data_IF_867869783416
#
_entry.id   IF_867869783416
#
_cell.length_a   1.000
_cell.length_b   1.000
_cell.length_c   1.000
_cell.angle_alpha   90.00
_cell.angle_beta   90.00
_cell.angle_gamma   90.00
#
_symmetry.space_group_name_H-M   'P 1'
#
loop_
_entity.id
_entity.type
_entity.pdbx_description
1 polymer ?
#
# COMPACT_ATOMS: atom_id res chain seq x y z
N UNK A 1 -34.51 3.05 -17.62
CA UNK A 1 -34.13 3.56 -16.93
C UNK A 1 -34.30 2.24 -15.47
N UNK A 2 -32.95 1.88 -15.14
CA UNK A 2 -33.13 1.28 -14.01
C UNK A 2 -31.61 1.28 -13.47
N UNK A 3 -31.10 2.82 -13.04
CA UNK A 3 -29.86 2.69 -12.53
C UNK A 3 -30.31 3.64 -11.42
N UNK A 4 -31.34 4.19 -10.73
CA UNK A 4 -31.46 4.90 -9.74
C UNK A 4 -31.36 4.22 -8.76
N UNK A 5 -31.99 2.70 -7.98
CA UNK A 5 -32.07 2.08 -7.02
C UNK A 5 -30.95 1.83 -6.63
N UNK A 6 -29.98 1.72 -6.94
CA UNK A 6 -28.26 1.11 -6.13
C UNK A 6 -27.97 2.07 -5.32
N UNK A 7 -28.38 3.76 -5.65
CA UNK A 7 -27.58 4.40 -5.05
C UNK A 7 -28.37 4.19 -3.69
N UNK A 8 -29.93 4.60 -3.62
CA UNK A 8 -30.87 4.76 -2.72
C UNK A 8 -30.40 3.79 -1.62
N UNK A 9 -29.91 2.18 -1.54
CA UNK A 9 -29.56 1.52 -0.74
C UNK A 9 -28.55 1.99 0.13
N UNK A 10 -27.95 2.51 -0.12
CA UNK A 10 -26.50 3.17 0.70
C UNK A 10 -26.98 4.60 1.58
N UNK A 11 -27.60 5.63 0.86
CA UNK A 11 -27.25 6.93 0.99
C UNK A 11 -28.18 7.11 2.45
N UNK A 12 -28.50 5.95 3.64
CA UNK A 12 -28.92 6.43 4.99
C UNK A 12 -27.86 7.47 5.37
N UNK A 13 -28.07 8.95 5.79
CA UNK A 13 -26.88 9.26 6.72
C UNK A 13 -28.13 9.81 8.09
N UNK A 14 -27.05 9.05 9.01
CA UNK A 14 -27.82 9.08 10.74
C UNK A 14 -27.71 10.87 10.95
N UNK A 15 -28.75 11.16 11.53
CA UNK A 15 -29.15 12.43 11.87
C UNK A 15 -28.22 12.94 13.07
N UNK A 16 -28.12 11.91 14.01
CA UNK A 16 -27.30 12.56 14.75
C UNK A 16 -25.71 11.54 14.55
N UNK A 17 -25.16 12.17 14.87
CA UNK A 17 -23.67 12.67 14.35
C UNK A 17 -22.63 11.46 15.19
N UNK A 18 -23.18 10.98 16.14
CA UNK A 18 -22.47 10.45 16.90
C UNK A 18 -22.71 8.86 16.17
N UNK A 19 -23.69 8.23 15.70
CA UNK A 19 -23.78 7.25 14.77
C UNK A 19 -22.90 6.86 13.48
N UNK A 20 -21.48 7.98 13.50
CA UNK A 20 -20.25 8.11 12.57
C UNK A 20 -19.05 7.99 13.16
N UNK A 21 -19.63 7.69 15.11
CA UNK A 21 -18.24 7.28 15.79
C UNK A 21 -17.34 5.71 15.26
N UNK A 22 -18.27 4.82 15.36
CA UNK A 22 -17.80 3.53 14.89
C UNK A 22 -17.08 3.73 13.64
N UNK A 23 -17.73 4.34 12.48
CA UNK A 23 -17.30 4.03 11.31
C UNK A 23 -15.91 4.94 11.14
N UNK A 24 -15.53 5.99 11.80
CA UNK A 24 -14.34 6.94 11.93
C UNK A 24 -13.47 5.57 12.67
N UNK A 25 -14.20 5.14 13.60
CA UNK A 25 -12.76 3.82 14.34
C UNK A 25 -12.10 3.12 13.23
N UNK A 26 -13.34 2.37 12.83
CA UNK A 26 -12.95 1.27 11.83
C UNK A 26 -11.82 2.06 10.59
N UNK A 27 -12.66 3.38 10.18
CA UNK A 27 -11.57 4.12 9.03
C UNK A 27 -10.02 4.43 9.42
N UNK A 28 -9.96 4.66 10.94
CA UNK A 28 -8.68 5.00 11.56
C UNK A 28 -7.60 3.77 11.92
N UNK A 29 -8.09 2.81 12.08
CA UNK A 29 -7.82 1.58 12.09
C UNK A 29 -7.25 1.37 11.17
N UNK A 30 -8.11 1.48 9.59
CA UNK A 30 -7.81 0.57 8.38
C UNK A 30 -6.44 1.58 7.97
N UNK A 31 -6.32 2.65 8.10
CA UNK A 31 -5.48 4.29 7.42
C UNK A 31 -4.23 3.60 8.47
N UNK A 32 -3.98 3.26 9.64
CA UNK A 32 -3.15 2.95 10.50
C UNK A 32 -2.28 1.78 9.76
N UNK A 33 -3.20 1.02 9.48
CA UNK A 33 -2.72 -0.86 9.10
C UNK A 33 -2.62 0.12 7.85
N UNK A 34 -2.96 0.50 6.87
CA UNK A 34 -2.13 0.90 5.50
C UNK A 34 -0.61 1.63 5.23
N UNK A 35 -0.83 2.28 6.54
CA UNK A 35 0.86 3.20 6.42
C UNK A 35 1.89 2.87 6.96
N UNK A 36 1.49 1.34 8.20
CA UNK A 36 2.13 0.54 8.44
C UNK A 36 2.59 -0.41 7.18
N UNK A 37 2.02 -1.13 6.90
CA UNK A 37 1.84 -1.93 5.61
C UNK A 37 2.79 -1.35 4.18
N UNK A 38 2.45 -0.15 3.85
CA UNK A 38 3.19 0.65 3.57
C UNK A 38 5.01 1.29 3.60
N UNK A 39 4.93 1.24 4.98
CA UNK A 39 6.59 1.27 5.28
C UNK A 39 7.30 -0.15 5.85
N UNK A 40 6.75 -0.77 5.75
CA UNK A 40 6.96 -2.57 5.41
C UNK A 40 7.34 -3.00 3.99
N UNK A 41 6.61 -2.86 3.33
CA UNK A 41 7.03 -2.84 1.72
C UNK A 41 8.11 -2.01 1.42
N UNK A 42 8.17 -0.54 1.51
CA UNK A 42 9.55 0.40 1.29
C UNK A 42 10.78 0.20 2.11
N UNK A 43 10.41 -0.47 3.23
CA UNK A 43 11.39 -1.16 4.03
C UNK A 43 12.07 -2.61 3.11
N UNK A 44 10.95 -3.35 2.87
CA UNK A 44 12.02 -4.70 2.05
C UNK A 44 12.56 -4.41 1.32
N UNK A 45 11.56 -3.72 -0.20
CA UNK A 45 12.20 -3.32 -1.34
C UNK A 45 13.64 -2.88 -1.40
N UNK A 46 14.00 -2.09 -0.18
CA UNK A 46 15.07 -1.10 -0.29
C UNK A 46 16.11 -2.42 0.03
N UNK A 47 15.68 -2.86 1.15
CA UNK A 47 17.15 -4.23 1.26
C UNK A 47 17.04 -4.89 -0.17
N UNK A 48 16.32 -5.53 -0.88
CA UNK A 48 16.41 -6.18 -2.13
C UNK A 48 16.83 -5.64 -3.29
N UNK A 49 17.01 -4.15 -3.16
CA UNK A 49 17.37 -3.30 -4.20
C UNK A 49 18.49 -3.42 -3.66
N UNK A 50 19.15 -3.38 -2.96
CA UNK A 50 20.60 -3.03 -2.13
C UNK A 50 21.71 -4.56 -2.88
N UNK A 51 20.51 -6.01 -2.61
CA UNK A 51 21.22 -7.07 -3.04
C UNK A 51 21.19 -7.24 -4.27
N UNK A 52 20.44 -6.83 -5.35
CA UNK A 52 20.23 -6.56 -6.50
C UNK A 52 21.40 -6.20 -7.15
N UNK A 53 21.95 -4.50 -6.55
CA UNK A 53 22.67 -3.84 -7.06
C UNK A 53 23.90 -4.67 -6.74
N UNK A 54 24.19 -5.18 -5.48
CA UNK A 54 25.94 -5.74 -5.12
C UNK A 54 25.86 -6.94 -6.08
N UNK A 55 25.53 -7.96 -6.63
CA UNK A 55 24.90 -8.76 -7.79
C UNK A 55 25.44 -8.43 -8.96
N UNK A 56 24.65 -7.34 -9.50
CA UNK A 56 24.53 -6.44 -10.74
C UNK A 56 26.33 -5.81 -10.96
N UNK A 57 26.87 -5.55 -9.66
CA UNK A 57 28.08 -4.95 -9.80
C UNK A 57 29.26 -6.16 -9.60
N UNK A 58 29.19 -7.39 -8.91
CA UNK A 58 29.80 -8.48 -8.99
C UNK A 58 29.63 -9.24 -10.43
N UNK A 59 28.97 -9.23 -11.09
CA UNK A 59 28.56 -9.60 -12.61
C UNK A 59 29.18 -8.92 -13.35
N UNK A 60 29.28 -7.52 -13.45
CA UNK A 60 30.12 -6.42 -14.51
C UNK A 60 31.37 -6.68 -14.09
N UNK A 61 32.09 -6.58 -12.71
CA UNK A 61 33.47 -6.89 -12.81
C UNK A 61 34.09 -8.08 -13.28
N UNK A 62 33.01 -9.44 -13.22
CA UNK A 62 33.24 -10.54 -13.56
C UNK A 62 33.42 -10.61 -15.02
N UNK A 63 32.62 -10.18 -16.01
CA UNK A 63 32.07 -9.85 -17.64
C UNK A 63 33.68 -8.77 -18.03
N UNK A 64 34.15 -7.36 -16.87
CA UNK A 64 35.41 -6.88 -17.32
C UNK A 64 37.28 -7.62 -17.18
N UNK A 65 36.96 -8.34 -16.19
CA UNK A 65 38.07 -9.85 -16.13
C UNK A 65 38.05 -10.34 -16.96
N UNK A 66 37.02 -10.80 -17.75
CA UNK A 66 36.90 -11.87 -18.77
C UNK A 66 37.58 -11.16 -20.15
N UNK A 67 37.04 -10.15 -20.12
CA UNK A 67 37.45 -8.82 -21.55
C UNK A 67 39.11 -8.59 -21.44
N UNK A 68 39.65 -8.49 -20.25
CA UNK A 68 41.00 -7.68 -20.11
C UNK A 68 41.77 -9.21 -20.55
#
# INVERSE_FOLDING_TARGET
>A
MRSSYVLNLFLYFPEDKSEYIPASITMAIFLIATLLTFRLIIKVSKREELKTKKMEEEARQHHKRERE
#
